data_IF_688794409002
#
_entry.id   IF_688794409002
#
_cell.length_a   1.000
_cell.length_b   1.000
_cell.length_c   1.000
_cell.angle_alpha   90.00
_cell.angle_beta   90.00
_cell.angle_gamma   90.00
#
_symmetry.space_group_name_H-M   'P 1'
#
loop_
_entity.id
_entity.type
_entity.pdbx_description
1 polymer ?
#
# COMPACT_ATOMS: atom_id res chain seq x y z
N UNK A 1 20.39 19.04 15.30
CA UNK A 1 21.05 17.80 15.08
C UNK A 1 19.45 16.90 15.72
N UNK A 2 18.85 17.42 16.52
CA UNK A 2 18.02 16.27 16.95
C UNK A 2 16.80 15.79 16.48
N UNK A 3 16.25 16.19 14.85
CA UNK A 3 14.88 15.31 14.21
C UNK A 3 15.51 13.84 13.50
N UNK A 4 16.84 13.27 13.25
CA UNK A 4 16.80 12.00 13.00
C UNK A 4 16.66 11.12 13.88
N UNK A 5 16.34 11.41 15.13
CA UNK A 5 16.53 9.76 15.81
C UNK A 5 15.67 9.34 15.91
N UNK A 6 14.20 10.21 15.60
CA UNK A 6 12.95 9.78 16.03
C UNK A 6 12.23 8.93 14.47
N UNK A 7 12.71 10.10 13.67
CA UNK A 7 12.50 9.15 12.46
C UNK A 7 13.65 7.81 12.45
N UNK A 8 14.01 7.82 12.61
CA UNK A 8 14.92 6.36 12.66
C UNK A 8 14.31 5.28 13.29
N UNK A 9 13.64 5.79 14.44
CA UNK A 9 13.00 4.70 15.56
C UNK A 9 11.89 4.19 15.12
N UNK A 10 10.72 5.09 14.47
CA UNK A 10 9.43 4.75 13.62
C UNK A 10 9.94 3.86 12.57
N UNK A 11 11.59 4.07 11.81
CA UNK A 11 11.20 2.74 10.76
C UNK A 11 12.09 1.75 11.45
N UNK A 12 12.30 1.70 12.36
CA UNK A 12 12.84 0.51 13.08
C UNK A 12 11.86 -0.64 13.68
N UNK A 13 10.81 0.76 14.33
CA UNK A 13 9.62 -0.31 15.02
C UNK A 13 8.54 -0.54 13.94
N UNK A 14 8.54 -0.23 12.78
CA UNK A 14 7.71 0.03 11.58
C UNK A 14 8.23 -1.41 11.18
N UNK A 15 9.23 -2.08 10.79
CA UNK A 15 10.49 -2.82 10.05
C UNK A 15 10.35 -4.26 11.38
N UNK A 16 10.40 -3.67 12.70
CA UNK A 16 9.77 -5.25 13.82
C UNK A 16 8.50 -5.65 14.23
N UNK A 17 7.85 -4.59 13.28
CA UNK A 17 6.25 -4.93 12.98
C UNK A 17 6.04 -5.61 12.03
N UNK A 18 6.83 -5.17 10.77
CA UNK A 18 6.49 -6.12 9.67
C UNK A 18 7.13 -7.71 9.99
N UNK A 19 8.29 -7.48 10.42
CA UNK A 19 8.94 -9.17 10.64
C UNK A 19 8.24 -9.89 11.66
N UNK A 20 7.37 -9.16 12.69
CA UNK A 20 5.96 -10.24 13.47
C UNK A 20 5.18 -10.56 12.25
N UNK A 21 4.50 -9.85 11.33
CA UNK A 21 3.44 -9.91 10.75
C UNK A 21 4.03 -10.39 9.10
N UNK A 22 5.62 -11.00 9.31
CA UNK A 22 5.64 -11.57 7.56
C UNK A 22 4.56 -12.20 7.10
N UNK A 23 3.98 -12.67 7.50
CA UNK A 23 3.00 -14.27 7.03
C UNK A 23 1.94 -13.37 6.21
N UNK A 24 1.37 -12.21 7.12
CA UNK A 24 0.22 -11.16 6.52
C UNK A 24 1.15 -10.64 5.31
N UNK A 25 2.04 -10.37 5.40
CA UNK A 25 2.81 -9.25 4.46
C UNK A 25 2.92 -10.17 2.95
N UNK A 26 3.52 -11.41 3.48
CA UNK A 26 3.76 -12.43 2.21
C UNK A 26 2.58 -12.73 1.42
N UNK A 27 1.38 -12.92 2.68
CA UNK A 27 0.08 -13.06 1.44
C UNK A 27 -0.36 -11.74 0.76
N UNK A 28 0.15 -10.86 1.14
CA UNK A 28 -0.28 -9.31 0.84
C UNK A 28 0.92 -9.11 -0.83
N UNK A 29 2.14 -9.60 -0.50
CA UNK A 29 2.71 -9.48 -1.97
C UNK A 29 1.88 -10.44 -2.59
N UNK A 30 1.86 -11.85 -2.55
CA UNK A 30 0.85 -12.43 -3.60
C UNK A 30 -0.30 -12.02 -4.08
N UNK A 31 -1.01 -11.26 -3.19
CA UNK A 31 -2.31 -10.65 -3.62
C UNK A 31 -2.42 -9.85 -4.58
N UNK A 32 -1.23 -8.80 -3.98
CA UNK A 32 -1.06 -7.47 -4.67
C UNK A 32 -0.18 -7.75 -6.00
N UNK A 33 0.61 -8.76 -6.70
CA UNK A 33 0.86 -9.45 -7.62
C UNK A 33 -0.06 -9.70 -8.50
N UNK A 34 -1.08 -10.70 -8.36
CA UNK A 34 -2.51 -10.47 -9.11
C UNK A 34 -2.95 -9.47 -9.25
N UNK A 35 -3.55 -8.53 -8.55
CA UNK A 35 -3.65 -7.45 -8.72
C UNK A 35 -3.28 -6.50 -9.75
N UNK A 36 -2.19 -6.81 -10.35
CA UNK A 36 -1.31 -5.93 -10.83
C UNK A 36 -1.92 -5.19 -12.20
N UNK A 37 -2.13 -4.12 -12.34
CA UNK A 37 -2.73 -3.80 -13.78
C UNK A 37 -4.32 -3.47 -13.32
N UNK A 38 -5.18 -4.11 -12.61
CA UNK A 38 -6.38 -3.44 -12.40
C UNK A 38 -6.31 -2.84 -11.62
N UNK A 39 -8.28 -1.97 -11.19
CA UNK A 39 -8.35 -1.06 -10.11
C UNK A 39 -8.27 -1.69 -8.67
N UNK A 40 -7.27 -1.61 -7.98
CA UNK A 40 -7.12 -1.95 -6.61
C UNK A 40 -8.28 -1.21 -5.30
N UNK A 41 -8.93 -2.12 -5.19
CA UNK A 41 -9.66 -2.22 -3.73
C UNK A 41 -8.99 -2.53 -2.41
N UNK A 42 -8.75 -1.32 -1.83
CA UNK A 42 -7.69 -1.57 -0.74
C UNK A 42 -8.52 -2.17 0.83
N UNK A 43 -9.96 -2.03 0.28
CA UNK A 43 -11.15 -2.75 1.55
C UNK A 43 -11.05 -4.09 0.98
N UNK A 44 -11.20 -4.36 -0.15
CA UNK A 44 -11.16 -5.86 -0.26
C UNK A 44 -9.83 -6.51 -0.16
N UNK A 45 -8.86 -6.31 -0.64
CA UNK A 45 -7.61 -7.06 -0.66
C UNK A 45 -7.09 -6.94 0.91
N UNK A 46 -7.60 -5.85 1.55
CA UNK A 46 -7.25 -6.19 3.23
C UNK A 46 -7.95 -7.23 4.04
N UNK A 47 -9.34 -7.42 3.72
CA UNK A 47 -10.33 -8.31 3.93
C UNK A 47 -9.40 -10.01 3.96
N UNK A 48 -9.03 -9.96 1.99
CA UNK A 48 -8.53 -10.97 1.69
C UNK A 48 -7.20 -11.48 2.60
N UNK A 49 -6.55 -10.31 2.81
CA UNK A 49 -5.10 -10.36 3.36
C UNK A 49 -5.59 -11.10 5.02
N UNK A 50 -6.67 -10.06 5.54
CA UNK A 50 -7.24 -10.44 7.13
C UNK A 50 -6.43 -9.72 7.73
N UNK A 51 -6.54 -8.16 7.27
CA UNK A 51 -5.28 -7.31 8.44
C UNK A 51 -6.35 -5.62 8.20
N UNK A 52 -6.23 -5.32 9.16
CA UNK A 52 -6.74 -3.66 9.15
C UNK A 52 -6.71 -2.79 7.93
N UNK A 53 -7.31 -1.97 7.80
CA UNK A 53 -6.88 -1.01 6.56
C UNK A 53 -5.76 -0.22 6.38
N UNK A 54 -5.38 0.11 7.99
CA UNK A 54 -4.86 0.81 8.59
C UNK A 54 -3.04 -0.01 8.16
N UNK A 55 -3.10 -1.18 8.41
CA UNK A 55 -2.21 -1.72 8.21
C UNK A 55 -2.10 -2.21 6.75
N UNK A 56 -3.30 -2.38 6.14
CA UNK A 56 -2.56 -2.52 4.57
C UNK A 56 -2.09 -1.14 3.65
N UNK A 57 -2.89 -0.11 4.61
CA UNK A 57 -1.58 1.30 3.86
C UNK A 57 -0.67 0.87 4.33
N UNK A 58 -0.03 0.52 5.65
CA UNK A 58 1.35 1.00 5.58
C UNK A 58 1.86 -0.10 4.32
N UNK A 59 1.61 -1.44 4.10
CA UNK A 59 1.79 -2.47 3.64
C UNK A 59 2.36 -1.63 2.25
N UNK A 60 1.38 -0.95 1.84
CA UNK A 60 1.56 -0.61 0.15
C UNK A 60 2.43 0.86 0.37
N UNK A 61 2.27 1.81 1.30
CA UNK A 61 3.52 2.69 1.70
C UNK A 61 5.20 1.84 1.80
N UNK A 62 5.27 0.32 2.33
CA UNK A 62 6.11 -0.23 2.50
C UNK A 62 6.17 -0.53 1.19
N UNK A 63 5.81 -1.37 0.14
CA UNK A 63 5.96 -1.63 -1.68
C UNK A 63 5.77 -0.49 -2.14
N UNK A 64 5.97 0.88 -2.13
CA UNK A 64 6.09 1.79 -2.91
C UNK A 64 7.64 2.41 -2.46
N UNK A 65 7.67 2.03 -1.13
CA UNK A 65 9.50 2.46 -0.87
C UNK A 65 10.17 1.32 -1.71
N UNK A 66 10.16 -0.09 -1.04
CA UNK A 66 11.31 -1.02 -1.92
C UNK A 66 11.20 -1.15 -3.28
N UNK A 67 9.88 -0.74 -4.00
CA UNK A 67 9.75 -0.92 -5.24
C UNK A 67 9.91 0.26 -6.18
N UNK A 68 10.10 0.75 -7.62
CA UNK A 68 9.50 1.63 -7.76
C UNK A 68 7.51 1.57 -8.75
N UNK A 69 7.37 0.98 -7.95
CA UNK A 69 5.31 1.18 -8.32
C UNK A 69 5.28 2.45 -8.56
N UNK A 70 4.24 2.72 -9.45
CA UNK A 70 3.77 3.98 -9.73
C UNK A 70 1.96 3.52 -9.47
N UNK A 71 1.26 4.02 -9.13
CA UNK A 71 0.02 4.14 -8.63
C UNK A 71 -0.72 5.08 -9.48
N UNK A 72 -1.32 4.92 -11.23
CA UNK A 72 -1.79 5.61 -12.00
C UNK A 72 -3.06 5.49 -10.98
N UNK A 73 -3.70 7.54 -11.21
CA UNK A 73 -4.83 7.64 -10.43
C UNK A 73 -5.74 7.29 -11.81
N UNK A 74 -6.73 7.03 -11.25
CA UNK A 74 -8.34 6.67 -12.52
C UNK A 74 -8.05 8.23 -12.95
N UNK A 75 -8.88 8.03 -14.18
CA UNK A 75 -8.46 9.19 -15.19
C UNK A 75 -9.79 9.91 -14.71
N UNK A 76 -10.16 11.01 -14.48
CA UNK A 76 -11.03 12.25 -14.10
C UNK A 76 -11.48 13.19 -15.16
N UNK A 77 -10.38 13.02 -16.26
CA UNK A 77 -11.07 13.83 -17.36
C UNK A 77 -12.24 13.61 -17.53
N UNK A 78 -13.60 14.16 -17.19
CA UNK A 78 -15.03 14.17 -16.96
C UNK A 78 -14.79 14.67 -18.80
N UNK A 79 -14.51 14.13 -20.07
CA UNK A 79 -15.40 14.76 -21.39
C UNK A 79 -16.73 15.45 -21.26
N UNK A 80 -16.96 16.87 -20.75
CA UNK A 80 -18.49 17.22 -21.29
C UNK A 80 -18.43 16.88 -22.44
N UNK A 81 -19.25 15.94 -22.71
CA UNK A 81 -20.12 15.34 -24.02
C UNK A 81 -20.82 16.51 -24.08
N UNK A 82 -20.55 17.56 -25.12
CA UNK A 82 -21.50 18.63 -25.29
C UNK A 82 -22.79 17.86 -26.08
N UNK A 83 -23.73 17.53 -25.71
CA UNK A 83 -25.00 17.11 -25.70
C UNK A 83 -25.53 18.47 -26.88
N UNK A 84 -25.74 17.90 -27.95
CA UNK A 84 -26.44 18.82 -28.97
C UNK A 84 -27.73 18.47 -28.90
#
# INVERSE_FOLDING_TARGET
>A
MLTGSRARKLKQIMAEGLVRNFGHFSRFLETISLSHGSTLNISEVARECQVSRKTMEGYMSILEDMLPSIRLPVFSKSAKRGLI
#
